data_IF_012487702617
#
_entry.id   IF_012487702617
#
_cell.length_a   1.000
_cell.length_b   1.000
_cell.length_c   1.000
_cell.angle_alpha   90.00
_cell.angle_beta   90.00
_cell.angle_gamma   90.00
#
_symmetry.space_group_name_H-M   'P 1'
#
loop_
_entity.id
_entity.type
_entity.pdbx_description
1 polymer ?
#
# COMPACT_ATOMS: atom_id res chain seq x y z
N UNK A 1 -3.63 -7.03 -36.15
CA UNK A 1 -3.43 -6.53 -35.06
C UNK A 1 -4.62 -5.53 -34.78
N UNK A 2 -4.73 -5.63 -33.10
CA UNK A 2 -5.89 -3.94 -33.03
C UNK A 2 -4.95 -3.10 -33.03
N UNK A 3 -5.40 -2.38 -33.11
CA UNK A 3 -4.42 -0.82 -33.05
C UNK A 3 -5.10 -0.10 -31.51
N UNK A 4 -3.81 -0.23 -30.61
CA UNK A 4 -4.26 0.33 -29.52
C UNK A 4 -4.56 2.04 -29.39
N UNK A 5 -5.56 2.20 -29.12
CA UNK A 5 -6.61 3.18 -28.83
C UNK A 5 -5.44 4.79 -28.32
N UNK A 6 -5.24 5.40 -29.25
CA UNK A 6 -3.89 6.25 -29.52
C UNK A 6 -4.81 7.93 -28.40
N UNK A 7 -5.66 8.08 -27.95
CA UNK A 7 -6.51 9.04 -27.51
C UNK A 7 -5.97 9.05 -26.23
N UNK A 8 -6.43 10.14 -25.16
CA UNK A 8 -5.64 10.14 -23.93
C UNK A 8 -6.85 8.95 -22.52
N UNK A 9 -6.12 8.42 -22.12
CA UNK A 9 -6.60 7.11 -21.39
C UNK A 9 -6.97 8.06 -20.42
N UNK A 10 -8.03 7.70 -20.40
CA UNK A 10 -9.24 8.54 -19.21
C UNK A 10 -8.81 7.76 -17.84
N UNK A 11 -7.84 7.94 -17.03
CA UNK A 11 -8.33 6.89 -15.42
C UNK A 11 -9.24 7.48 -14.97
N UNK A 12 -9.97 6.39 -14.30
CA UNK A 12 -11.03 6.97 -13.16
C UNK A 12 -9.83 7.07 -11.86
N UNK A 13 -10.87 8.11 -10.88
CA UNK A 13 -9.63 8.70 -9.63
C UNK A 13 -9.88 7.41 -8.77
N UNK A 14 -10.75 6.75 -8.99
CA UNK A 14 -10.65 5.27 -8.27
C UNK A 14 -9.30 4.44 -8.74
N UNK A 15 -9.22 4.10 -9.55
CA UNK A 15 -8.50 3.08 -10.26
C UNK A 15 -6.73 3.59 -9.43
N UNK A 16 -6.46 5.12 -9.86
CA UNK A 16 -5.31 5.57 -9.64
C UNK A 16 -5.22 5.24 -7.90
N UNK A 17 -5.95 5.52 -7.44
CA UNK A 17 -5.86 5.11 -5.59
C UNK A 17 -5.47 4.37 -5.61
N UNK A 18 -6.36 3.17 -5.96
CA UNK A 18 -6.38 1.41 -5.79
C UNK A 18 -5.01 1.17 -6.64
N UNK A 19 -4.71 1.72 -7.62
CA UNK A 19 -2.70 1.43 -7.74
C UNK A 19 -2.10 1.91 -6.82
N UNK A 20 -2.38 3.32 -5.66
CA UNK A 20 -1.26 3.43 -5.06
C UNK A 20 -1.27 2.72 -4.34
N UNK A 21 -2.70 2.42 -3.18
CA UNK A 21 -2.86 1.35 -2.26
C UNK A 21 -2.40 0.18 -2.58
N UNK A 22 -2.38 -0.37 -4.07
CA UNK A 22 -1.87 -1.69 -4.55
C UNK A 22 -0.33 -1.94 -3.90
N UNK A 23 0.15 -0.30 -4.21
CA UNK A 23 1.73 -0.33 -4.40
C UNK A 23 2.60 -0.71 -2.81
N UNK A 24 1.77 0.56 -2.08
CA UNK A 24 1.84 0.42 -0.51
C UNK A 24 1.78 -0.73 0.11
N UNK A 25 0.67 -1.48 -0.24
CA UNK A 25 0.32 -2.98 0.18
C UNK A 25 1.69 -3.98 -0.03
N UNK A 26 2.20 -3.62 -1.90
CA UNK A 26 2.97 -4.43 -2.39
C UNK A 26 4.83 -4.03 -1.30
N UNK A 27 4.72 -2.90 -0.97
CA UNK A 27 5.80 -2.77 -0.71
C UNK A 27 6.01 -2.79 0.52
N UNK A 28 5.03 -2.81 1.52
CA UNK A 28 4.50 -3.37 3.11
C UNK A 28 5.22 -5.17 3.39
N UNK A 29 4.39 -5.60 1.93
CA UNK A 29 4.40 -6.78 2.44
C UNK A 29 6.32 -7.91 1.74
N UNK A 30 6.81 -6.99 0.89
CA UNK A 30 7.97 -6.83 1.03
C UNK A 30 9.02 -6.56 1.69
N UNK A 31 8.58 -5.63 2.66
CA UNK A 31 9.79 -5.12 3.78
C UNK A 31 9.51 -6.68 4.75
N UNK A 32 8.32 -6.95 4.81
CA UNK A 32 7.73 -8.18 5.98
C UNK A 32 9.09 -9.34 5.70
N UNK A 33 9.33 -9.21 3.81
CA UNK A 33 10.19 -10.84 3.77
C UNK A 33 11.40 -10.29 3.81
N UNK A 34 11.80 -9.01 3.54
CA UNK A 34 13.09 -8.58 3.29
C UNK A 34 14.10 -8.30 4.79
N UNK A 35 12.87 -7.88 6.16
CA UNK A 35 13.44 -7.57 7.42
C UNK A 35 14.76 -8.97 7.74
N UNK A 36 14.98 -10.22 7.35
CA UNK A 36 15.99 -10.95 7.48
C UNK A 36 17.49 -9.97 6.43
N UNK A 37 17.65 -9.22 5.31
CA UNK A 37 18.64 -9.00 4.81
C UNK A 37 18.65 -7.26 5.10
N UNK A 38 19.49 -6.64 5.25
CA UNK A 38 20.06 -5.29 5.55
C UNK A 38 19.02 -4.46 4.64
N UNK A 39 17.97 -4.71 4.58
CA UNK A 39 17.77 -3.12 3.83
C UNK A 39 16.76 -1.46 4.60
N UNK A 40 17.73 -1.03 4.77
CA UNK A 40 18.18 0.58 5.72
C UNK A 40 16.50 0.91 5.84
N UNK A 41 16.17 1.63 6.73
CA UNK A 41 14.97 2.47 7.00
C UNK A 41 14.80 3.44 6.02
N UNK A 42 16.19 3.99 5.72
CA UNK A 42 15.64 4.69 4.79
C UNK A 42 15.50 4.93 3.41
N UNK A 43 15.31 2.95 2.83
CA UNK A 43 14.37 2.99 1.95
C UNK A 43 13.07 3.07 1.87
N UNK A 44 12.29 2.16 2.96
CA UNK A 44 11.36 2.63 3.29
C UNK A 44 10.25 3.80 3.26
N UNK A 45 11.73 4.74 3.70
CA UNK A 45 11.11 6.42 3.71
C UNK A 45 10.90 7.04 3.07
N UNK A 46 12.26 6.74 1.92
CA UNK A 46 11.86 7.52 0.67
C UNK A 46 11.01 6.75 0.01
N UNK A 47 10.53 5.49 -0.37
CA UNK A 47 9.16 4.72 -0.99
C UNK A 47 7.98 5.01 -0.86
N UNK A 48 7.54 5.76 0.99
CA UNK A 48 5.95 6.41 1.37
C UNK A 48 6.71 7.92 0.92
N UNK A 49 7.39 8.28 1.02
CA UNK A 49 7.91 9.98 0.62
C UNK A 49 7.41 10.32 -1.15
N UNK A 50 8.01 9.02 -1.72
CA UNK A 50 7.48 8.90 -2.97
C UNK A 50 6.05 9.11 -3.52
N UNK A 51 5.28 8.11 -3.15
CA UNK A 51 3.76 7.48 -2.55
C UNK A 51 3.09 8.69 -2.53
N UNK A 52 3.31 9.51 -1.57
CA UNK A 52 2.70 10.20 -1.35
C UNK A 52 3.00 11.34 -2.11
N UNK A 53 3.88 12.19 -2.75
CA UNK A 53 4.20 12.67 -4.13
C UNK A 53 3.38 12.66 -4.95
N UNK A 54 3.50 11.19 -5.51
CA UNK A 54 2.59 10.71 -6.32
C UNK A 54 1.19 10.89 -6.09
N UNK A 55 0.38 10.70 -5.14
CA UNK A 55 -0.90 11.10 -4.83
C UNK A 55 -0.89 12.04 -4.27
N UNK A 56 -0.25 13.31 -4.49
CA UNK A 56 -0.73 14.73 -4.79
C UNK A 56 -0.06 15.03 -6.01
N UNK A 57 0.29 14.82 -6.57
CA UNK A 57 0.53 14.67 -8.20
C UNK A 57 -0.81 14.76 -9.08
N UNK A 58 -1.26 13.18 -8.71
CA UNK A 58 -2.59 12.93 -8.76
C UNK A 58 -4.03 13.86 -8.30
N UNK A 59 -3.24 14.27 -7.49
CA UNK A 59 -4.56 15.35 -6.67
C UNK A 59 -5.31 14.23 -6.12
N UNK A 60 -4.91 13.08 -5.17
CA UNK A 60 -5.93 12.18 -4.79
C UNK A 60 -5.30 12.03 -3.16
N UNK A 61 -4.26 12.49 -3.21
CA UNK A 61 -3.26 13.06 -1.79
C UNK A 61 -4.25 12.49 -0.40
N UNK A 62 -5.24 13.11 -0.20
CA UNK A 62 -6.02 13.07 0.85
C UNK A 62 -7.30 11.54 1.19
N UNK A 63 -7.39 10.93 -0.15
CA UNK A 63 -8.33 9.80 0.09
C UNK A 63 -7.05 8.75 0.51
N UNK A 64 -5.85 9.00 -0.32
CA UNK A 64 -4.69 8.06 -0.29
C UNK A 64 -3.97 8.39 1.40
N UNK A 65 -3.96 9.41 1.77
CA UNK A 65 -3.87 9.24 3.73
C UNK A 65 -4.59 8.47 4.07
N UNK A 66 -5.85 8.90 4.01
CA UNK A 66 -6.94 8.57 4.39
C UNK A 66 -6.94 6.57 4.28
N UNK A 67 -6.60 6.17 3.06
CA UNK A 67 -6.30 4.71 2.95
C UNK A 67 -5.29 3.75 3.77
N UNK A 68 -4.53 4.48 3.51
CA UNK A 68 -3.09 4.09 4.48
C UNK A 68 -3.42 4.43 6.00
N UNK A 69 -3.85 5.43 6.50
CA UNK A 69 -4.35 4.82 8.01
C UNK A 69 -5.43 3.73 8.22
N UNK A 70 -6.44 3.42 7.75
CA UNK A 70 -6.81 2.31 7.30
C UNK A 70 -6.04 1.03 7.34
N UNK A 71 -5.53 0.80 6.34
CA UNK A 71 -4.78 0.06 6.08
C UNK A 71 -3.96 -0.43 7.40
N UNK A 72 -3.16 1.05 7.95
CA UNK A 72 -2.34 0.56 9.21
C UNK A 72 -3.19 0.02 10.37
N UNK A 73 -4.50 0.69 10.40
CA UNK A 73 -5.55 0.60 11.59
C UNK A 73 -5.93 -0.98 11.48
N UNK A 74 -6.19 -1.40 10.74
CA UNK A 74 -6.84 -3.10 10.24
C UNK A 74 -5.79 -4.28 10.71
N UNK A 75 -4.38 -3.60 10.94
CA UNK A 75 -3.47 -5.04 11.13
C UNK A 75 -3.28 -4.72 13.17
N UNK A 76 -4.01 -3.73 13.38
CA UNK A 76 -3.59 -3.39 14.97
C UNK A 76 -4.64 -4.36 16.27
N UNK A 77 -6.11 -4.61 14.93
CA UNK A 77 -7.37 -5.24 15.45
C UNK A 77 -7.10 -6.55 14.98
N UNK A 78 -6.37 -7.45 14.22
CA UNK A 78 -5.73 -8.76 14.05
C UNK A 78 -5.39 -9.08 15.72
N UNK A 79 -6.18 -9.87 16.31
CA UNK A 79 -5.59 -10.76 17.73
C UNK A 79 -4.54 -12.05 17.19
N UNK A 80 -3.34 -12.38 17.46
CA UNK A 80 -2.81 -13.25 16.80
C UNK A 80 -3.76 -14.58 17.35
N UNK A 81 -4.08 -15.25 16.37
CA UNK A 81 -5.09 -16.29 16.69
C UNK A 81 -4.41 -17.62 17.08
N UNK A 82 -2.75 -17.27 17.69
CA UNK A 82 -2.16 -17.80 18.90
C UNK A 82 -2.86 -17.83 20.74
N UNK A 83 -3.80 -17.21 20.56
CA UNK A 83 -3.72 -17.27 21.68
C UNK A 83 -5.48 -18.29 21.85
N UNK A 84 -5.88 -18.82 21.03
CA UNK A 84 -7.37 -19.39 20.89
C UNK A 84 -7.08 -20.55 20.71
N UNK A 85 -5.80 -21.50 20.86
CA UNK A 85 -5.67 -23.15 21.31
C UNK A 85 -5.26 -23.29 22.31
N UNK A 86 -5.15 -22.44 23.40
CA UNK A 86 -4.91 -22.44 25.45
C UNK A 86 -5.58 -23.23 25.86
N UNK A 87 -6.92 -22.83 25.72
CA UNK A 87 -8.17 -23.13 26.84
C UNK A 87 -8.93 -24.57 26.44
N UNK A 88 -8.22 -25.31 25.92
CA UNK A 88 -8.51 -26.28 26.05
C UNK A 88 -7.93 -27.69 26.07
N UNK A 89 -7.39 -27.85 27.52
CA UNK A 89 -7.10 -29.15 28.03
C UNK A 89 -7.21 -29.33 29.55
#
# INVERSE_FOLDING_TARGET
MPKLPTGPILVHRSDILDGLRALYLAHRRFDRHIREDCYASGYQEGFEDALDSLAQMLGVSGEFESACRQINASRTNTTPVRAVLAEGT
#
